data_IF_100831647090
#
_entry.id   IF_100831647090
#
_cell.length_a   1.000
_cell.length_b   1.000
_cell.length_c   1.000
_cell.angle_alpha   90.00
_cell.angle_beta   90.00
_cell.angle_gamma   90.00
#
_symmetry.space_group_name_H-M   'P 1'
#
loop_
_entity.id
_entity.type
_entity.pdbx_description
1 polymer ?
#
# COMPACT_ATOMS: atom_id res chain seq x y z
N UNK A 1 -20.03 -4.13 73.16
CA UNK A 1 -21.31 -4.20 72.09
C UNK A 1 -20.72 -3.50 71.34
N UNK A 2 -21.10 -4.57 69.64
CA UNK A 2 -20.31 -4.23 68.56
C UNK A 2 -21.58 -3.64 67.88
N UNK A 3 -20.60 -2.56 66.68
CA UNK A 3 -21.51 -2.22 65.99
C UNK A 3 -20.67 -1.66 64.87
N UNK A 4 -20.05 -2.48 63.98
CA UNK A 4 -20.75 -2.84 62.67
C UNK A 4 -21.25 -1.59 61.94
N UNK A 5 -21.11 -0.57 60.85
CA UNK A 5 -20.69 -0.73 59.55
C UNK A 5 -19.94 0.21 58.48
N UNK A 6 -18.97 -0.86 58.04
CA UNK A 6 -18.73 -0.43 56.68
C UNK A 6 -19.01 0.08 55.43
N UNK A 7 -19.09 0.82 54.71
CA UNK A 7 -18.76 1.02 53.11
C UNK A 7 -20.39 1.07 52.62
N UNK A 8 -20.03 2.21 52.48
CA UNK A 8 -20.63 2.65 50.47
C UNK A 8 -19.28 3.14 49.97
N UNK A 9 -18.73 1.84 49.25
CA UNK A 9 -17.29 1.98 48.11
C UNK A 9 -18.43 2.49 47.20
N UNK A 10 -17.79 3.40 46.10
CA UNK A 10 -18.12 3.65 45.00
C UNK A 10 -18.57 2.55 44.08
N UNK A 11 -19.70 2.20 43.59
CA UNK A 11 -20.54 1.47 42.59
C UNK A 11 -19.95 1.96 41.22
N UNK A 12 -18.98 1.63 41.06
CA UNK A 12 -18.14 1.91 39.03
C UNK A 12 -19.27 0.65 38.58
N UNK A 13 -19.42 1.16 37.65
CA UNK A 13 -20.86 0.08 36.90
C UNK A 13 -19.97 -0.83 36.12
N UNK A 14 -20.15 -1.95 36.75
CA UNK A 14 -20.03 -3.25 36.11
C UNK A 14 -20.59 -3.13 34.46
N UNK A 15 -19.84 -2.84 33.11
CA UNK A 15 -20.46 -2.66 31.87
C UNK A 15 -19.60 -3.78 31.87
N UNK A 16 -20.44 -4.68 31.72
CA UNK A 16 -21.04 -6.27 30.56
C UNK A 16 -19.41 -6.83 30.22
N UNK A 17 -18.57 -7.48 30.70
CA UNK A 17 -17.92 -8.68 29.99
C UNK A 17 -18.39 -9.36 28.65
N UNK A 18 -19.86 -9.39 28.81
CA UNK A 18 -20.33 -9.90 27.52
C UNK A 18 -20.46 -9.23 26.19
N UNK A 19 -20.50 -8.03 26.70
CA UNK A 19 -20.58 -6.52 25.94
C UNK A 19 -19.07 -6.49 24.88
N UNK A 20 -17.61 -6.28 25.58
CA UNK A 20 -16.88 -6.51 25.19
C UNK A 20 -16.12 -7.76 24.27
N UNK A 21 -16.82 -8.52 24.79
CA UNK A 21 -16.11 -10.10 23.77
C UNK A 21 -17.09 -10.35 22.66
N UNK A 22 -18.70 -9.49 22.40
CA UNK A 22 -19.15 -9.24 21.08
C UNK A 22 -19.03 -8.33 20.08
N UNK A 23 -18.07 -7.03 20.76
CA UNK A 23 -17.58 -6.09 19.99
C UNK A 23 -16.39 -6.33 19.69
N UNK A 24 -15.17 -7.18 20.29
CA UNK A 24 -14.14 -8.01 19.68
C UNK A 24 -14.39 -8.81 18.24
N UNK A 25 -15.08 -9.84 18.53
CA UNK A 25 -15.60 -10.46 17.46
C UNK A 25 -16.31 -9.53 16.30
N UNK A 26 -16.88 -8.36 16.22
CA UNK A 26 -16.88 -7.99 15.21
C UNK A 26 -16.41 -7.13 14.79
N UNK A 27 -15.22 -6.55 15.75
CA UNK A 27 -14.13 -6.17 14.70
C UNK A 27 -13.37 -7.23 14.26
N UNK A 28 -13.31 -8.33 14.76
CA UNK A 28 -12.39 -9.44 14.19
C UNK A 28 -13.23 -10.12 12.74
N UNK A 29 -14.06 -9.98 12.65
CA UNK A 29 -14.97 -10.18 11.58
C UNK A 29 -14.51 -8.99 10.64
N UNK A 30 -14.84 -8.17 10.74
CA UNK A 30 -14.47 -6.86 9.95
C UNK A 30 -12.84 -6.85 9.31
N UNK A 31 -12.50 -6.69 9.99
CA UNK A 31 -10.68 -7.21 9.82
C UNK A 31 -10.82 -8.09 9.15
N UNK A 32 -11.22 -9.07 9.16
CA UNK A 32 -11.11 -10.67 7.92
C UNK A 32 -11.69 -9.95 6.65
N UNK A 33 -12.48 -9.47 6.72
CA UNK A 33 -13.34 -9.04 5.78
C UNK A 33 -12.84 -8.10 4.67
N UNK A 34 -12.14 -7.08 5.79
CA UNK A 34 -11.12 -6.18 4.79
C UNK A 34 -9.80 -6.65 4.28
N UNK A 35 -9.10 -7.90 4.79
CA UNK A 35 -8.09 -8.95 4.61
C UNK A 35 -8.26 -9.44 2.92
N UNK A 36 -9.69 -10.41 3.39
CA UNK A 36 -9.99 -10.78 1.91
C UNK A 36 -10.06 -9.83 0.72
N UNK A 37 -11.01 -8.44 1.18
CA UNK A 37 -10.94 -7.47 0.25
C UNK A 37 -9.83 -6.95 -0.32
N UNK A 38 -8.68 -6.77 0.50
CA UNK A 38 -7.23 -6.50 0.08
C UNK A 38 -6.16 -7.24 -0.86
N UNK A 39 -6.56 -8.91 -0.36
CA UNK A 39 -6.03 -9.82 -0.99
C UNK A 39 -6.70 -9.84 -2.34
N UNK A 40 -8.37 -9.98 -2.63
CA UNK A 40 -9.13 -9.71 -3.70
C UNK A 40 -8.32 -8.57 -4.55
N UNK A 41 -8.35 -7.67 -4.39
CA UNK A 41 -7.57 -6.20 -4.95
C UNK A 41 -6.61 -6.49 -5.39
N UNK A 42 -5.54 -7.01 -4.63
CA UNK A 42 -3.99 -7.44 -5.24
C UNK A 42 -4.08 -8.33 -5.90
N UNK A 43 -4.62 -9.12 -6.07
CA UNK A 43 -5.43 -10.37 -7.46
C UNK A 43 -5.76 -9.36 -8.58
N UNK A 44 -6.45 -8.58 -8.50
CA UNK A 44 -7.24 -7.83 -9.40
C UNK A 44 -6.06 -6.49 -10.19
N UNK A 45 -5.58 -6.08 -9.42
CA UNK A 45 -3.86 -5.34 -9.94
C UNK A 45 -3.34 -6.02 -10.43
N UNK A 46 -2.71 -6.88 -10.18
CA UNK A 46 -1.56 -7.89 -11.23
C UNK A 46 -2.49 -8.73 -12.44
N UNK A 47 -3.84 -9.11 -12.04
CA UNK A 47 -4.21 -9.42 -13.49
C UNK A 47 -4.72 -8.42 -14.63
N UNK A 48 -5.16 -6.57 -13.90
CA UNK A 48 -4.73 -6.13 -14.68
C UNK A 48 -3.80 -5.29 -15.41
N UNK A 49 -2.77 -5.23 -14.61
CA UNK A 49 -0.73 -5.58 -15.18
C UNK A 49 -0.77 -6.32 -15.80
N UNK A 50 -1.28 -7.60 -15.81
CA UNK A 50 -0.96 -8.20 -17.14
C UNK A 50 -1.56 -8.49 -18.04
N UNK A 51 -3.03 -7.82 -17.94
CA UNK A 51 -4.03 -7.20 -19.74
C UNK A 51 -3.30 -6.44 -20.44
N UNK A 52 -2.43 -5.51 -19.66
CA UNK A 52 -1.99 -4.01 -20.16
C UNK A 52 -0.77 -4.60 -20.33
N UNK A 53 0.15 -5.14 -20.21
CA UNK A 53 1.19 -5.89 -20.75
C UNK A 53 1.07 -6.92 -22.38
N UNK A 54 -0.33 -7.57 -21.90
CA UNK A 54 -0.50 -8.53 -23.17
C UNK A 54 -0.77 -7.14 -24.35
N UNK A 55 -1.69 -5.82 -24.13
CA UNK A 55 -2.35 -5.11 -24.83
C UNK A 55 -1.17 -4.26 -25.35
N UNK A 56 -0.14 -4.10 -24.69
CA UNK A 56 1.09 -3.46 -25.50
C UNK A 56 1.62 -4.70 -26.28
N UNK A 57 1.88 -5.57 -26.17
CA UNK A 57 2.65 -6.71 -27.04
C UNK A 57 1.36 -6.99 -28.39
N UNK A 58 0.65 -6.73 -27.73
CA UNK A 58 -0.43 -6.54 -29.70
C UNK A 58 -0.08 -5.40 -29.69
N UNK A 59 0.26 -3.75 -29.16
CA UNK A 59 -0.02 -3.05 -29.73
C UNK A 59 1.42 -2.83 -30.70
N UNK A 60 2.55 -3.96 -30.63
CA UNK A 60 3.63 -3.80 -30.73
C UNK A 60 3.45 -4.98 -32.19
N UNK A 61 2.75 -5.74 -32.29
CA UNK A 61 2.63 -6.71 -33.66
C UNK A 61 1.55 -6.45 -34.52
N UNK A 62 0.94 -4.86 -34.23
CA UNK A 62 -0.36 -4.54 -34.96
C UNK A 62 -0.33 -4.37 -36.27
N UNK A 63 -0.81 -4.87 -37.42
CA UNK A 63 -0.52 -4.69 -38.65
C UNK A 63 -0.88 -3.62 -39.17
N UNK A 64 -1.91 -2.72 -38.64
CA UNK A 64 -2.79 -1.78 -39.72
C UNK A 64 -2.96 -0.74 -38.20
N UNK A 65 -2.95 0.37 -39.00
CA UNK A 65 -2.98 1.57 -38.07
C UNK A 65 -4.33 1.90 -36.61
N UNK A 66 -5.53 1.37 -37.48
CA UNK A 66 -6.80 1.03 -36.66
C UNK A 66 -6.94 0.21 -35.73
N UNK A 67 -5.94 -1.04 -36.11
CA UNK A 67 -5.68 -1.91 -34.76
C UNK A 67 -4.44 -1.14 -33.75
N UNK A 68 -4.09 -0.51 -33.85
CA UNK A 68 -2.64 0.25 -33.45
C UNK A 68 -3.49 1.28 -32.41
N UNK A 69 -4.10 1.86 -32.55
CA UNK A 69 -5.27 3.25 -32.29
C UNK A 69 -6.44 2.58 -31.18
N UNK A 70 -7.14 1.53 -31.50
CA UNK A 70 -7.59 0.19 -30.68
C UNK A 70 -7.23 -0.29 -29.28
N UNK A 71 -6.18 -0.76 -29.83
CA UNK A 71 -4.94 -1.17 -28.97
C UNK A 71 -4.49 0.23 -27.58
N UNK A 72 -4.40 1.26 -28.41
CA UNK A 72 -3.98 2.44 -27.67
C UNK A 72 -5.39 2.81 -26.43
N UNK A 73 -6.27 2.91 -26.94
CA UNK A 73 -7.77 3.48 -26.43
C UNK A 73 -7.82 2.36 -25.51
N UNK A 74 -7.73 0.96 -25.71
CA UNK A 74 -8.34 -0.14 -24.67
C UNK A 74 -7.25 0.04 -23.29
N UNK A 75 -6.00 0.11 -23.94
CA UNK A 75 -4.55 0.98 -22.72
C UNK A 75 -4.65 1.90 -21.79
N UNK A 76 -5.26 2.60 -22.42
CA UNK A 76 -5.93 4.13 -21.47
C UNK A 76 -6.92 3.61 -20.39
N UNK A 77 -7.50 2.71 -21.15
CA UNK A 77 -8.72 2.63 -20.50
C UNK A 77 -8.84 1.41 -19.18
N UNK A 78 -8.18 0.63 -19.10
CA UNK A 78 -7.31 -0.45 -18.38
C UNK A 78 -6.76 0.07 -17.30
N UNK A 79 -5.38 1.06 -17.77
CA UNK A 79 -5.00 1.52 -17.13
C UNK A 79 -5.27 2.88 -15.84
N UNK A 80 -6.67 3.45 -16.35
CA UNK A 80 -7.47 4.21 -15.65
C UNK A 80 -8.03 3.29 -14.55
N UNK A 81 -8.71 2.03 -15.13
CA UNK A 81 -8.95 1.30 -14.04
C UNK A 81 -7.73 0.33 -12.98
N UNK A 82 -6.67 0.45 -13.10
CA UNK A 82 -5.67 0.17 -12.43
C UNK A 82 -5.18 0.95 -11.66
N UNK A 83 -5.03 2.41 -11.91
CA UNK A 83 -4.95 3.05 -10.58
C UNK A 83 -6.74 3.18 -9.88
N UNK A 84 -7.28 3.20 -10.31
CA UNK A 84 -8.43 3.35 -9.08
C UNK A 84 -8.37 1.78 -8.23
N UNK A 85 -8.32 0.57 -8.74
CA UNK A 85 -7.93 -0.64 -7.93
C UNK A 85 -6.52 -0.17 -6.98
N UNK A 86 -5.39 0.66 -7.68
CA UNK A 86 -4.62 0.95 -6.59
C UNK A 86 -4.67 2.09 -5.29
N UNK A 87 -5.72 2.93 -6.05
CA UNK A 87 -5.90 4.11 -4.62
C UNK A 87 -6.67 3.29 -3.68
N UNK A 88 -7.95 2.33 -4.29
CA UNK A 88 -8.82 1.77 -3.24
C UNK A 88 -8.38 0.57 -2.24
N UNK A 89 -7.25 -0.31 -3.19
CA UNK A 89 -5.80 -1.04 -2.34
C UNK A 89 -5.39 -0.05 -1.30
N UNK A 90 -4.52 1.06 -1.60
CA UNK A 90 -4.17 2.02 -0.77
C UNK A 90 -5.34 2.75 0.63
N UNK A 91 -6.11 2.62 0.24
CA UNK A 91 -7.26 3.14 0.98
C UNK A 91 -7.73 2.03 2.47
N UNK A 92 -7.82 0.87 1.68
CA UNK A 92 -7.76 -0.35 2.90
C UNK A 92 -7.12 -0.35 3.37
N UNK A 93 -5.66 -0.60 2.92
CA UNK A 93 -4.62 -1.03 3.88
C UNK A 93 -4.29 -0.11 4.80
N UNK A 94 -4.74 1.68 4.85
CA UNK A 94 -4.11 2.55 5.63
C UNK A 94 -5.54 2.59 6.60
N UNK A 95 -6.66 1.72 6.20
CA UNK A 95 -7.79 1.85 7.06
C UNK A 95 -7.68 0.24 7.99
N UNK A 96 -7.17 -0.72 7.58
CA UNK A 96 -6.45 -1.90 8.41
C UNK A 96 -5.15 -1.32 8.88
N UNK A 97 -4.73 -0.24 9.08
CA UNK A 97 -3.58 0.16 9.77
C UNK A 97 -3.96 0.69 10.98
N UNK A 98 -5.12 1.46 10.77
CA UNK A 98 -5.57 2.71 11.72
C UNK A 98 -6.34 2.18 12.73
N UNK A 99 -7.28 1.59 11.99
CA UNK A 99 -8.55 1.20 12.52
C UNK A 99 -8.97 -0.33 13.72
N UNK A 100 -7.52 -0.64 13.14
CA UNK A 100 -7.56 -2.09 14.00
C UNK A 100 -6.19 -2.66 14.13
N UNK A 101 -5.22 -1.57 14.89
CA UNK A 101 -4.25 -1.89 14.96
C UNK A 101 -3.83 -2.76 16.21
N UNK A 102 -4.51 -3.66 17.09
CA UNK A 102 -4.82 -4.86 17.30
C UNK A 102 -5.41 -6.16 17.26
N UNK A 103 -5.67 -5.85 16.05
CA UNK A 103 -6.25 -7.16 15.50
C UNK A 103 -5.36 -8.13 14.68
N UNK A 104 -5.31 -9.49 14.81
CA UNK A 104 -3.82 -9.74 13.91
C UNK A 104 -2.50 -9.73 14.45
N UNK A 105 -2.06 -9.39 15.55
CA UNK A 105 -0.92 -9.09 16.06
C UNK A 105 -0.03 -10.39 16.29
N UNK A 106 -0.37 -11.29 15.66
CA UNK A 106 0.08 -12.88 15.58
C UNK A 106 1.17 -12.94 14.65
N UNK A 107 0.50 -11.94 13.14
CA UNK A 107 1.74 -11.44 11.94
C UNK A 107 2.27 -10.45 11.93
N UNK A 108 3.32 -10.81 11.42
CA UNK A 108 4.60 -9.26 11.27
C UNK A 108 3.68 -8.99 10.00
N UNK A 109 2.84 -7.60 9.97
CA UNK A 109 2.22 -7.19 9.29
C UNK A 109 3.05 -6.39 8.45
N UNK A 110 2.98 -6.48 6.83
CA UNK A 110 3.71 -5.35 5.77
C UNK A 110 2.25 -4.09 5.76
N UNK A 111 2.52 -3.15 5.95
CA UNK A 111 1.51 -2.01 4.94
C UNK A 111 2.11 -1.43 3.81
N UNK A 112 2.53 -1.90 2.84
CA UNK A 112 3.50 -1.39 2.10
C UNK A 112 2.77 -1.02 0.93
N UNK A 113 2.66 0.29 0.35
CA UNK A 113 1.71 1.02 -0.41
C UNK A 113 2.21 0.24 -1.69
N UNK A 114 1.01 0.00 -2.84
CA UNK A 114 1.11 0.14 -3.86
C UNK A 114 1.27 1.27 -4.92
N UNK A 115 2.15 1.27 -5.73
CA UNK A 115 2.00 2.57 -6.14
C UNK A 115 2.09 1.80 -8.32
N UNK A 116 1.04 2.35 -8.83
CA UNK A 116 0.97 1.99 -10.15
C UNK A 116 2.13 2.58 -10.98
N UNK A 117 2.83 1.92 -12.09
CA UNK A 117 3.70 2.61 -13.00
C UNK A 117 2.98 3.51 -14.10
N UNK A 118 3.85 4.38 -14.49
CA UNK A 118 3.35 5.19 -15.43
C UNK A 118 3.10 4.45 -16.93
N UNK A 119 2.62 4.28 -17.93
CA UNK A 119 2.11 3.61 -19.13
C UNK A 119 3.87 3.69 -20.18
N UNK A 120 4.37 4.71 -20.18
CA UNK A 120 5.66 4.90 -20.39
C UNK A 120 6.69 3.81 -20.05
N UNK A 121 6.70 4.08 -19.15
CA UNK A 121 7.15 2.72 -17.66
C UNK A 121 6.93 1.37 -18.32
N UNK A 122 5.81 1.13 -18.64
CA UNK A 122 5.34 -0.38 -19.17
C UNK A 122 5.84 -1.18 -20.30
N UNK A 123 5.72 0.33 -20.96
CA UNK A 123 6.20 0.48 -22.77
C UNK A 123 7.41 0.43 -22.94
N UNK A 124 8.56 1.12 -21.81
CA UNK A 124 9.87 1.16 -22.21
C UNK A 124 10.17 -0.10 -21.51
N UNK A 125 9.38 -1.67 -20.38
CA UNK A 125 10.25 -2.19 -19.90
C UNK A 125 10.00 -3.39 -21.09
N UNK A 126 8.82 -3.36 -22.18
CA UNK A 126 8.65 -4.41 -23.24
C UNK A 126 9.22 -4.14 -23.90
N UNK A 127 10.19 -2.91 -23.94
CA UNK A 127 11.36 -2.80 -25.81
C UNK A 127 12.15 -3.52 -25.27
N UNK A 128 13.04 -3.45 -26.76
CA UNK A 128 14.07 -4.13 -26.50
C UNK A 128 15.14 -3.66 -25.68
N UNK A 129 15.42 -2.20 -25.73
CA UNK A 129 16.13 -0.90 -25.45
C UNK A 129 16.03 -1.04 -24.09
N UNK A 130 14.75 -1.19 -23.28
CA UNK A 130 14.74 -0.87 -21.86
C UNK A 130 15.30 -2.32 -21.17
N UNK A 131 14.68 -3.61 -21.98
CA UNK A 131 15.42 -4.88 -21.65
C UNK A 131 17.14 -5.45 -21.60
N UNK A 132 17.79 -4.38 -22.81
CA UNK A 132 19.28 -4.20 -22.63
C UNK A 132 19.43 -3.21 -21.25
N UNK A 133 19.08 -2.13 -20.99
CA UNK A 133 19.31 -1.22 -19.91
C UNK A 133 19.49 -1.72 -18.89
N UNK A 134 18.31 -2.70 -18.46
CA UNK A 134 17.97 -3.49 -16.96
C UNK A 134 19.34 -4.64 -17.45
N UNK A 135 19.47 -4.89 -18.11
CA UNK A 135 20.57 -6.00 -18.41
C UNK A 135 21.96 -5.44 -17.59
N UNK A 136 22.35 -4.10 -18.81
CA UNK A 136 23.29 -3.27 -18.19
C UNK A 136 23.51 -2.82 -16.83
N UNK A 137 22.72 -2.78 -16.08
CA UNK A 137 22.22 -2.02 -15.04
C UNK A 137 22.63 -3.09 -13.79
N UNK A 138 21.86 -4.58 -13.87
CA UNK A 138 22.59 -5.34 -13.15
C UNK A 138 23.63 -5.77 -13.58
N UNK A 139 24.95 -5.61 -14.92
CA UNK A 139 25.78 -6.45 -14.86
C UNK A 139 26.34 -5.15 -13.74
N UNK A 140 26.22 -3.80 -14.21
CA UNK A 140 27.06 -2.89 -13.40
C UNK A 140 26.36 -3.19 -11.64
N UNK A 141 25.61 -3.37 -11.15
CA UNK A 141 25.36 -3.67 -9.98
C UNK A 141 26.07 -5.11 -9.42
N UNK A 142 26.59 -5.51 -9.98
CA UNK A 142 27.40 -7.37 -9.85
C UNK A 142 29.15 -6.75 -9.98
N UNK A 143 29.41 -6.32 -10.71
CA UNK A 143 30.56 -5.61 -10.49
C UNK A 143 31.07 -4.35 -10.38
N UNK A 144 30.07 -3.71 -9.54
CA UNK A 144 30.31 -2.58 -8.58
C UNK A 144 31.12 -1.11 -9.98
N UNK A 145 30.54 -1.35 -10.77
CA UNK A 145 30.73 -0.60 -11.92
C UNK A 145 29.79 0.71 -11.48
N UNK A 146 29.88 1.82 -10.37
CA UNK A 146 29.16 2.88 -10.51
C UNK A 146 29.56 4.00 -12.02
N UNK A 147 28.69 3.75 -12.57
CA UNK A 147 28.38 5.38 -13.75
C UNK A 147 28.64 6.50 -13.10
N UNK A 148 29.61 7.19 -13.09
CA UNK A 148 29.79 8.43 -12.42
C UNK A 148 29.44 9.50 -13.18
N UNK A 149 28.15 9.18 -14.08
CA UNK A 149 27.76 10.32 -14.49
C UNK A 149 26.40 10.55 -14.37
N UNK A 150 25.45 10.21 -12.95
CA UNK A 150 24.55 10.93 -12.32
C UNK A 150 24.69 11.77 -10.85
N UNK A 151 25.61 12.32 -10.89
CA UNK A 151 25.53 13.85 -9.96
C UNK A 151 24.19 15.12 -10.39
N UNK A 152 23.65 14.95 -10.61
CA UNK A 152 22.56 15.30 -10.65
C UNK A 152 21.45 15.39 -9.15
N UNK A 153 21.30 16.55 -8.16
CA UNK A 153 21.15 16.28 -6.95
C UNK A 153 20.11 15.90 -6.83
N UNK A 154 19.49 14.63 -6.37
CA UNK A 154 18.23 13.89 -5.29
C UNK A 154 18.08 14.84 -4.73
N UNK A 155 17.79 16.23 -4.39
CA UNK A 155 17.30 17.10 -3.47
C UNK A 155 15.88 16.51 -2.73
N UNK A 156 14.84 16.44 -3.80
CA UNK A 156 13.72 16.61 -3.81
C UNK A 156 12.99 14.92 -3.09
N UNK A 157 13.77 14.07 -2.78
CA UNK A 157 13.25 12.71 -2.57
C UNK A 157 13.56 12.85 -0.61
N UNK A 158 15.21 13.81 -0.37
CA UNK A 158 15.53 13.24 1.16
C UNK A 158 14.46 14.28 1.94
N UNK A 159 13.89 15.79 1.56
CA UNK A 159 13.38 16.19 2.19
C UNK A 159 11.64 16.04 1.94
N UNK A 160 11.39 15.55 1.38
CA UNK A 160 9.85 14.78 1.69
C UNK A 160 9.62 13.68 2.79
N UNK A 161 10.72 13.18 2.69
CA UNK A 161 11.08 11.92 4.05
C UNK A 161 11.49 12.49 5.09
N UNK A 162 11.99 13.47 5.52
CA UNK A 162 12.26 14.62 6.53
C UNK A 162 11.25 15.28 7.21
N UNK A 163 10.36 15.50 6.12
CA UNK A 163 9.05 16.24 6.74
C UNK A 163 7.64 15.35 7.01
N UNK A 164 7.56 14.40 6.72
CA UNK A 164 6.84 12.73 6.58
C UNK A 164 7.39 12.63 8.60
N UNK A 165 8.97 12.36 9.09
CA UNK A 165 9.45 12.08 10.37
C UNK A 165 8.92 13.49 11.44
N UNK A 166 8.79 14.35 10.65
CA UNK A 166 8.99 15.37 11.63
C UNK A 166 7.40 15.60 11.66
N UNK A 167 6.17 15.52 11.11
CA UNK A 167 5.34 15.16 10.87
C UNK A 167 4.45 14.41 12.63
N UNK A 168 5.29 12.84 12.01
CA UNK A 168 4.84 11.63 13.05
C UNK A 168 5.85 12.10 14.58
N UNK A 169 6.28 13.37 14.12
CA UNK A 169 7.11 13.37 16.00
C UNK A 169 6.63 14.53 16.50
N UNK A 170 5.59 15.29 15.88
CA UNK A 170 4.74 15.94 16.62
C UNK A 170 3.35 15.24 17.31
N UNK A 171 3.19 14.62 17.12
CA UNK A 171 2.45 13.31 17.69
C UNK A 171 2.92 13.00 19.14
N UNK A 172 3.84 12.77 19.33
CA UNK A 172 4.24 11.96 20.80
C UNK A 172 4.20 13.18 22.13
N UNK A 173 3.70 13.00 22.72
CA UNK A 173 3.27 13.87 24.17
C UNK A 173 4.36 13.87 24.55
N UNK A 174 4.93 15.06 24.84
CA UNK A 174 5.94 16.10 25.28
C UNK A 174 6.02 15.44 27.43
N UNK A 175 6.54 14.70 27.45
CA UNK A 175 6.35 14.53 29.03
C UNK A 175 7.27 15.57 29.38
N UNK A 176 6.90 16.61 30.80
CA UNK A 176 7.37 17.68 31.52
C UNK A 176 7.58 17.28 32.63
N UNK A 177 9.38 16.75 32.58
CA UNK A 177 9.39 16.14 33.96
C UNK A 177 9.41 17.21 34.98
N UNK A 178 8.57 17.20 36.05
CA UNK A 178 8.91 18.32 37.27
C UNK A 178 10.14 18.14 38.39
#
# INVERSE_FOLDING_TARGET
MINSSLANEAAKPAETTQDVDKAQQQRNKEWMDLTSQISGLKTKIKSKEESIKEIIKHKHHAKSKAEAEHAVNNLKEEHKELMKLEEEYNQNIQLMKYRYPDVGLTEKRKYERVKVKSLEDYEEQMTLEGKIKQSVQKIQEHYGLKDDHDDAPKVREEEENKREEEINNLAKPIIIRK
#
